data_IF_520003356455
#
_entry.id   IF_520003356455
#
_cell.length_a   1.000
_cell.length_b   1.000
_cell.length_c   1.000
_cell.angle_alpha   90.00
_cell.angle_beta   90.00
_cell.angle_gamma   90.00
#
_symmetry.space_group_name_H-M   'P 1'
#
loop_
_entity.id
_entity.type
_entity.pdbx_description
1 polymer ?
#
# COMPACT_ATOMS: atom_id res chain seq x y z
N UNK A 1 48.73 -17.23 8.23
CA UNK A 1 49.34 -17.94 7.02
C UNK A 1 48.32 -19.40 7.58
N UNK A 2 47.59 -19.48 6.24
CA UNK A 2 46.45 -20.72 6.03
C UNK A 2 46.34 -21.14 4.88
N UNK A 3 47.12 -22.42 4.67
CA UNK A 3 47.34 -22.91 3.28
C UNK A 3 45.96 -23.12 2.91
N UNK A 4 45.53 -23.28 2.16
CA UNK A 4 44.05 -23.91 1.34
C UNK A 4 44.76 -24.56 0.37
N UNK A 5 44.80 -26.20 0.89
CA UNK A 5 45.06 -27.17 -0.33
C UNK A 5 43.86 -27.59 -1.23
N UNK A 6 44.28 -27.73 -2.33
CA UNK A 6 43.26 -27.56 -3.83
C UNK A 6 42.52 -28.73 -3.70
N UNK A 7 41.41 -29.19 -4.13
CA UNK A 7 40.73 -29.93 -4.09
C UNK A 7 41.17 -30.82 -5.37
N UNK A 8 41.26 -32.12 -5.24
CA UNK A 8 41.43 -32.81 -6.24
C UNK A 8 40.80 -33.42 -7.50
N UNK A 9 40.60 -33.24 -8.42
CA UNK A 9 40.47 -33.59 -9.78
C UNK A 9 39.92 -34.61 -9.95
N UNK A 10 38.60 -35.10 -10.42
CA UNK A 10 37.52 -36.20 -10.60
C UNK A 10 38.15 -36.76 -11.48
N UNK A 11 38.90 -38.22 -11.17
CA UNK A 11 39.72 -39.41 -11.39
C UNK A 11 38.75 -39.61 -12.89
N UNK A 12 39.06 -39.24 -14.61
CA UNK A 12 38.76 -39.86 -15.29
C UNK A 12 38.79 -41.76 -15.15
N UNK A 13 38.26 -42.20 -14.71
CA UNK A 13 37.88 -44.21 -15.47
C UNK A 13 38.95 -44.10 -16.25
N UNK A 14 39.85 -44.49 -15.45
CA UNK A 14 40.85 -45.58 -16.48
C UNK A 14 40.84 -46.23 -17.00
N UNK A 15 40.26 -46.10 -18.31
CA UNK A 15 39.91 -47.06 -19.26
C UNK A 15 41.47 -48.11 -19.25
N UNK A 16 41.19 -49.42 -19.06
CA UNK A 16 42.07 -50.48 -19.05
C UNK A 16 42.57 -50.27 -20.35
N UNK A 17 44.21 -50.82 -20.23
CA UNK A 17 44.49 -50.92 -21.48
C UNK A 17 44.02 -51.92 -22.27
N UNK A 18 43.83 -51.43 -23.99
CA UNK A 18 43.33 -52.34 -24.52
C UNK A 18 43.91 -53.69 -24.38
N UNK A 19 43.32 -55.26 -24.56
CA UNK A 19 44.13 -56.38 -23.98
C UNK A 19 45.21 -56.71 -25.46
N UNK A 20 45.79 -56.86 -24.74
CA UNK A 20 47.46 -57.63 -25.80
C UNK A 20 46.72 -57.87 -26.79
N UNK A 21 46.37 -57.60 -28.53
CA UNK A 21 46.02 -58.44 -29.38
C UNK A 21 46.61 -59.64 -29.36
N UNK A 22 46.53 -60.66 -29.27
CA UNK A 22 47.23 -61.69 -29.48
C UNK A 22 46.70 -62.14 -30.90
N UNK A 23 47.78 -62.14 -31.70
CA UNK A 23 47.75 -62.14 -33.52
C UNK A 23 47.32 -63.72 -33.23
N UNK A 24 45.80 -63.39 -33.30
CA UNK A 24 45.10 -65.70 -34.26
C UNK A 24 45.55 -65.16 -35.01
N UNK A 25 45.94 -66.51 -35.66
CA UNK A 25 46.09 -66.97 -37.24
C UNK A 25 45.42 -66.71 -38.06
N UNK A 26 45.78 -66.73 -39.24
CA UNK A 26 44.45 -66.35 -40.46
C UNK A 26 43.78 -67.58 -40.52
N UNK A 27 42.75 -66.62 -40.43
CA UNK A 27 41.65 -67.85 -40.32
C UNK A 27 41.18 -68.91 -41.79
N UNK A 28 42.04 -69.50 -41.71
CA UNK A 28 41.79 -70.40 -42.83
C UNK A 28 39.87 -71.08 -43.11
N UNK A 29 39.55 -70.98 -44.23
CA UNK A 29 37.81 -71.22 -44.25
C UNK A 29 37.80 -72.36 -44.37
N UNK A 30 37.25 -73.25 -43.49
CA UNK A 30 36.93 -74.93 -43.76
C UNK A 30 36.12 -75.17 -45.27
N UNK A 31 36.42 -75.93 -45.85
CA UNK A 31 35.91 -76.16 -47.00
C UNK A 31 34.30 -76.39 -47.22
N UNK A 32 33.49 -76.30 -47.76
CA UNK A 32 31.61 -75.94 -47.54
C UNK A 32 31.84 -77.04 -48.60
N UNK A 33 31.54 -78.54 -47.71
CA UNK A 33 31.23 -79.85 -49.20
C UNK A 33 30.18 -80.22 -49.20
N UNK A 34 28.70 -79.84 -48.41
CA UNK A 34 27.37 -80.15 -48.34
C UNK A 34 26.44 -78.80 -48.50
N UNK A 35 25.70 -78.70 -49.31
CA UNK A 35 24.52 -78.02 -50.10
C UNK A 35 23.76 -77.47 -48.57
N UNK A 36 23.51 -78.10 -47.11
CA UNK A 36 23.12 -77.78 -45.99
C UNK A 36 23.68 -76.84 -45.54
N UNK A 37 25.40 -77.00 -45.59
CA UNK A 37 26.29 -76.58 -44.73
C UNK A 37 26.35 -74.63 -45.80
N UNK A 38 26.13 -74.79 -46.98
CA UNK A 38 25.88 -73.42 -47.61
C UNK A 38 24.53 -72.90 -46.99
N UNK A 39 23.99 -73.43 -47.39
CA UNK A 39 22.11 -72.55 -46.56
C UNK A 39 22.24 -72.29 -44.86
N UNK A 40 23.14 -72.66 -44.34
CA UNK A 40 23.37 -72.76 -42.97
C UNK A 40 24.32 -71.09 -43.32
N UNK A 41 25.64 -71.29 -44.03
CA UNK A 41 26.57 -70.09 -43.75
C UNK A 41 25.63 -68.96 -44.01
N UNK A 42 25.00 -68.77 -45.27
CA UNK A 42 23.99 -67.96 -45.88
C UNK A 42 23.20 -67.28 -45.03
N UNK A 43 22.41 -68.15 -44.21
CA UNK A 43 21.99 -67.68 -42.81
C UNK A 43 22.68 -67.30 -41.80
N UNK A 44 24.12 -67.39 -41.60
CA UNK A 44 24.97 -66.66 -40.76
C UNK A 44 25.61 -65.38 -41.35
N UNK A 45 25.22 -65.48 -42.18
CA UNK A 45 26.30 -64.04 -43.35
C UNK A 45 25.05 -63.12 -43.02
N UNK A 46 23.49 -63.48 -43.10
CA UNK A 46 22.92 -62.66 -43.19
C UNK A 46 22.47 -62.29 -41.98
N UNK A 47 22.47 -63.04 -40.82
CA UNK A 47 22.37 -62.35 -39.60
C UNK A 47 23.57 -61.56 -39.00
N UNK A 48 25.01 -62.15 -39.33
CA UNK A 48 25.62 -61.04 -38.97
C UNK A 48 25.44 -59.72 -39.41
N UNK A 49 25.27 -59.85 -41.22
CA UNK A 49 24.91 -58.65 -41.92
C UNK A 49 23.80 -57.79 -40.87
N UNK A 50 22.67 -58.36 -40.48
CA UNK A 50 21.98 -57.79 -40.12
C UNK A 50 22.19 -57.31 -38.74
N UNK A 51 22.60 -57.64 -37.94
CA UNK A 51 23.85 -57.02 -36.89
C UNK A 51 24.38 -55.73 -36.91
N UNK A 52 24.88 -56.10 -37.56
CA UNK A 52 26.16 -54.83 -37.96
C UNK A 52 25.32 -54.12 -38.24
N UNK A 53 24.34 -53.71 -39.45
CA UNK A 53 23.48 -52.56 -39.80
C UNK A 53 22.84 -52.16 -38.79
N UNK A 54 22.08 -53.14 -37.81
CA UNK A 54 21.41 -52.42 -36.35
C UNK A 54 22.06 -51.62 -35.54
N UNK A 55 24.06 -52.39 -35.16
CA UNK A 55 24.91 -51.57 -34.47
C UNK A 55 25.35 -50.17 -35.27
N UNK A 56 25.05 -50.22 -36.80
CA UNK A 56 25.72 -49.22 -37.00
C UNK A 56 24.27 -48.39 -36.89
N UNK A 57 23.36 -48.51 -36.98
CA UNK A 57 22.51 -46.89 -37.09
C UNK A 57 22.43 -47.34 -35.27
N UNK A 58 22.43 -47.61 -34.58
CA UNK A 58 22.61 -47.56 -32.94
C UNK A 58 23.44 -46.38 -32.84
N UNK A 59 24.50 -46.96 -33.00
CA UNK A 59 26.10 -45.76 -33.10
C UNK A 59 25.33 -44.57 -33.94
N UNK A 60 25.15 -44.69 -35.12
CA UNK A 60 24.33 -43.23 -35.86
C UNK A 60 23.57 -42.63 -34.63
N UNK A 61 22.84 -43.20 -34.21
CA UNK A 61 21.78 -42.61 -33.27
C UNK A 61 22.59 -41.70 -32.01
N UNK A 62 23.13 -42.58 -31.81
CA UNK A 62 23.58 -42.24 -30.40
C UNK A 62 25.30 -40.44 -30.61
N UNK A 63 25.57 -40.89 -31.89
CA UNK A 63 26.60 -40.02 -32.69
C UNK A 63 25.46 -38.28 -32.46
N UNK A 64 24.41 -39.06 -33.21
CA UNK A 64 23.46 -37.92 -33.92
C UNK A 64 22.98 -37.01 -32.53
N UNK A 65 22.46 -38.05 -31.26
CA UNK A 65 21.90 -37.39 -29.72
C UNK A 65 23.60 -36.63 -29.11
N UNK A 66 24.38 -36.99 -28.95
CA UNK A 66 25.86 -36.71 -28.53
C UNK A 66 25.53 -35.36 -28.97
N UNK A 67 26.00 -35.49 -30.27
CA UNK A 67 26.11 -34.00 -31.37
C UNK A 67 24.85 -32.72 -30.94
N UNK A 68 23.57 -33.13 -30.58
CA UNK A 68 22.70 -32.38 -29.78
C UNK A 68 23.01 -31.82 -29.11
N UNK A 69 23.00 -32.64 -28.00
CA UNK A 69 23.24 -32.56 -26.38
C UNK A 69 24.58 -31.50 -26.24
N UNK A 70 25.75 -31.69 -27.38
CA UNK A 70 26.70 -30.61 -27.18
C UNK A 70 26.53 -29.53 -27.92
N UNK A 71 25.69 -29.64 -28.76
CA UNK A 71 24.93 -27.82 -29.07
C UNK A 71 23.92 -27.49 -28.30
N UNK A 72 23.30 -28.24 -27.58
CA UNK A 72 22.35 -27.57 -26.00
C UNK A 72 23.19 -26.78 -25.32
N UNK A 73 24.29 -27.86 -24.60
CA UNK A 73 25.49 -27.31 -23.95
C UNK A 73 26.37 -26.01 -23.92
N UNK A 74 26.58 -26.29 -25.53
CA UNK A 74 27.57 -24.92 -26.01
C UNK A 74 26.56 -23.61 -25.90
N UNK A 75 25.37 -23.84 -26.61
CA UNK A 75 24.27 -22.45 -26.37
C UNK A 75 24.50 -22.30 -24.76
N UNK A 76 23.85 -23.55 -23.91
CA UNK A 76 23.28 -22.91 -22.73
C UNK A 76 24.79 -22.06 -21.84
N UNK A 77 26.03 -22.72 -22.38
CA UNK A 77 27.34 -21.79 -21.69
C UNK A 77 27.10 -20.30 -22.13
N UNK A 78 27.32 -20.01 -23.63
CA UNK A 78 27.30 -19.07 -24.25
C UNK A 78 26.54 -17.87 -23.79
N UNK A 79 24.98 -18.60 -23.60
CA UNK A 79 24.10 -17.50 -22.47
C UNK A 79 24.75 -17.07 -21.38
N UNK A 80 25.49 -18.11 -20.32
CA UNK A 80 25.69 -17.63 -19.16
C UNK A 80 27.10 -16.94 -19.31
N UNK A 81 27.76 -16.82 -20.61
CA UNK A 81 28.80 -16.25 -20.97
C UNK A 81 28.44 -14.55 -20.78
N UNK A 82 27.18 -14.65 -21.79
CA UNK A 82 26.78 -13.37 -21.69
C UNK A 82 26.27 -12.29 -20.33
N UNK A 83 25.41 -13.45 -19.44
CA UNK A 83 24.80 -12.83 -18.23
C UNK A 83 26.06 -12.65 -17.64
N UNK A 84 27.33 -13.34 -17.51
CA UNK A 84 28.52 -12.86 -16.92
C UNK A 84 29.40 -11.80 -16.95
N UNK A 85 29.04 -11.04 -18.41
CA UNK A 85 29.51 -9.77 -18.89
C UNK A 85 29.49 -8.71 -18.06
N UNK A 86 30.04 -7.55 -17.81
CA UNK A 86 29.22 -6.64 -16.42
C UNK A 86 28.39 -5.78 -18.18
N UNK A 87 27.13 -5.48 -17.35
CA UNK A 87 26.02 -4.32 -17.61
C UNK A 87 25.20 -5.24 -18.56
N UNK A 88 25.69 -6.67 -18.82
CA UNK A 88 24.34 -7.39 -19.38
C UNK A 88 23.00 -7.55 -18.55
N UNK A 89 21.58 -7.43 -19.46
CA UNK A 89 20.64 -7.02 -18.64
C UNK A 89 19.77 -8.45 -19.38
N UNK A 90 19.71 -9.82 -19.04
CA UNK A 90 19.32 -11.09 -19.58
C UNK A 90 18.15 -10.74 -19.19
N UNK A 91 17.59 -9.95 -18.06
CA UNK A 91 15.76 -10.17 -17.74
C UNK A 91 15.44 -8.62 -18.15
N UNK A 92 16.05 -8.13 -18.78
CA UNK A 92 15.64 -6.46 -19.37
C UNK A 92 16.15 -5.71 -18.01
N UNK A 93 15.88 -3.73 -18.49
CA UNK A 93 16.21 -3.19 -17.36
C UNK A 93 15.76 -2.77 -15.72
N UNK A 94 14.36 -3.62 -16.00
CA UNK A 94 13.98 -3.16 -14.45
C UNK A 94 13.07 -2.03 -14.35
N UNK A 95 13.22 -1.39 -13.07
CA UNK A 95 12.67 -0.29 -12.76
C UNK A 95 13.63 0.91 -13.25
N UNK A 96 13.60 2.04 -13.84
CA UNK A 96 14.21 2.98 -14.41
C UNK A 96 14.19 4.10 -13.41
N UNK A 97 13.82 4.48 -12.46
CA UNK A 97 13.75 5.23 -11.37
C UNK A 97 12.55 6.12 -11.08
N UNK A 98 11.01 5.48 -11.87
CA UNK A 98 10.16 6.08 -11.29
C UNK A 98 9.31 5.79 -9.87
N UNK A 99 9.88 6.53 -9.26
CA UNK A 99 9.54 5.77 -7.59
C UNK A 99 9.82 4.71 -6.72
N UNK A 100 10.39 3.77 -7.19
CA UNK A 100 10.51 2.23 -7.18
C UNK A 100 12.11 2.47 -7.14
N UNK A 101 13.15 3.47 -7.46
CA UNK A 101 14.01 3.58 -7.43
C UNK A 101 14.52 2.75 -9.19
N UNK A 102 16.02 2.67 -9.40
CA UNK A 102 16.73 2.60 -10.01
C UNK A 102 17.00 0.71 -10.30
N UNK A 103 16.34 -0.10 -10.71
CA UNK A 103 17.39 -1.80 -10.74
C UNK A 103 18.56 -1.90 -11.64
N UNK A 104 19.38 -2.91 -10.66
CA UNK A 104 21.04 -2.81 -11.11
C UNK A 104 22.17 -2.05 -10.92
N UNK A 105 21.74 -1.30 -9.91
CA UNK A 105 22.94 -0.92 -8.95
C UNK A 105 23.91 -2.04 -7.75
N UNK A 106 22.54 -2.97 -6.96
CA UNK A 106 22.95 -3.46 -6.10
C UNK A 106 22.13 -4.23 -5.77
N UNK A 107 22.46 -5.81 -5.51
CA UNK A 107 21.39 -6.54 -5.12
C UNK A 107 20.81 -6.51 -3.51
N UNK A 108 19.76 -5.51 -3.37
CA UNK A 108 19.42 -5.09 -2.32
C UNK A 108 17.46 -5.35 -2.20
N UNK A 109 17.74 -5.95 -1.09
CA UNK A 109 16.33 -6.14 -0.47
C UNK A 109 15.84 -5.05 -0.12
N UNK A 110 14.66 -4.59 -0.54
CA UNK A 110 14.32 -3.05 -0.25
C UNK A 110 12.74 -3.50 0.78
N UNK A 111 13.04 -3.00 2.05
CA UNK A 111 11.76 -3.67 2.49
C UNK A 111 10.99 -1.72 2.76
N UNK A 112 9.38 -2.48 2.69
CA UNK A 112 8.62 -1.26 3.20
C UNK A 112 8.97 -0.11 3.83
N UNK A 113 9.83 -0.13 5.21
CA UNK A 113 10.10 1.19 6.04
C UNK A 113 11.05 1.35 4.54
N UNK A 114 12.66 1.09 4.04
CA UNK A 114 13.36 1.56 2.95
C UNK A 114 13.33 2.50 2.00
N UNK A 115 11.88 2.10 1.49
CA UNK A 115 11.42 2.45 0.19
C UNK A 115 11.44 4.38 0.24
N UNK A 116 12.05 4.69 -1.22
CA UNK A 116 11.75 6.26 -1.21
C UNK A 116 10.44 7.08 -0.92
N UNK A 117 10.71 8.05 -0.11
CA UNK A 117 9.22 8.37 0.51
C UNK A 117 9.20 9.89 -0.69
N UNK A 118 7.99 10.10 -0.85
CA UNK A 118 8.39 11.74 -0.88
C UNK A 118 7.85 12.39 -0.05
N UNK A 119 7.36 12.13 1.07
CA UNK A 119 6.97 12.99 2.67
C UNK A 119 8.18 12.44 3.25
N UNK A 120 8.29 13.35 4.28
CA UNK A 120 9.23 13.00 5.53
C UNK A 120 8.47 12.59 6.75
N UNK A 121 7.04 13.37 7.00
CA UNK A 121 6.42 12.21 8.05
C UNK A 121 6.21 10.96 8.05
N UNK A 122 5.52 10.81 9.22
CA UNK A 122 5.59 9.06 9.30
C UNK A 122 4.13 8.77 8.69
N UNK A 123 3.76 7.56 8.05
CA UNK A 123 3.05 7.18 7.28
C UNK A 123 1.68 6.18 7.90
N UNK A 124 0.69 7.01 8.50
CA UNK A 124 -0.71 6.50 8.74
C UNK A 124 -0.61 4.74 8.68
N UNK A 125 -0.40 4.25 9.27
CA UNK A 125 -1.12 2.63 9.45
C UNK A 125 -2.11 2.36 10.46
N UNK A 126 -2.99 2.40 9.75
CA UNK A 126 -4.36 2.11 10.21
C UNK A 126 -4.30 0.25 10.56
N UNK A 127 -4.62 -0.04 11.79
CA UNK A 127 -5.21 -1.36 11.35
C UNK A 127 -6.51 -1.75 10.91
N UNK A 128 -6.91 -2.79 10.03
CA UNK A 128 -8.32 -2.84 9.80
C UNK A 128 -9.32 -2.79 10.64
N UNK A 129 -9.24 -3.70 11.59
CA UNK A 129 -10.01 -3.64 12.81
C UNK A 129 -10.27 -1.98 13.41
N UNK A 130 -9.37 -1.27 13.33
CA UNK A 130 -9.02 0.27 14.09
C UNK A 130 -9.99 1.05 13.14
N UNK A 131 -9.87 0.85 12.12
CA UNK A 131 -10.57 1.69 10.97
C UNK A 131 -12.38 1.20 11.32
N UNK A 132 -12.22 0.22 11.20
CA UNK A 132 -14.24 -0.50 11.44
C UNK A 132 -14.80 0.09 12.69
N UNK A 133 -13.71 -0.10 14.04
CA UNK A 133 -13.82 0.43 15.09
C UNK A 133 -14.34 2.21 14.83
N UNK A 134 -13.64 2.78 14.31
CA UNK A 134 -13.35 4.18 14.38
C UNK A 134 -14.96 4.66 13.62
N UNK A 135 -15.28 3.88 12.12
CA UNK A 135 -16.38 4.20 11.68
C UNK A 135 -17.39 3.66 12.25
N UNK A 136 -17.61 3.42 13.07
CA UNK A 136 -18.86 2.76 13.86
C UNK A 136 -19.36 4.03 15.05
N UNK A 137 -18.37 4.85 15.80
CA UNK A 137 -18.51 5.82 16.55
C UNK A 137 -18.98 7.11 15.66
N UNK A 138 -20.01 7.82 16.75
CA UNK A 138 -20.53 9.02 16.40
C UNK A 138 -19.58 10.28 15.84
N UNK A 139 -20.10 10.89 14.31
CA UNK A 139 -18.92 12.16 14.61
C UNK A 139 -19.72 13.68 15.00
N UNK A 140 -18.36 13.43 16.32
CA UNK A 140 -18.96 14.81 16.74
C UNK A 140 -17.68 15.99 16.21
N UNK A 141 -18.17 16.97 15.37
CA UNK A 141 -17.09 17.75 15.00
C UNK A 141 -17.26 18.64 15.77
N UNK A 142 -15.78 19.15 16.04
CA UNK A 142 -15.32 20.45 17.11
C UNK A 142 -14.86 21.33 15.61
N UNK A 143 -15.18 22.43 15.82
CA UNK A 143 -14.38 23.62 15.09
C UNK A 143 -12.98 23.97 15.55
N UNK A 144 -11.90 24.32 15.09
CA UNK A 144 -10.43 24.49 15.29
C UNK A 144 -10.16 25.42 14.85
N UNK A 145 -9.73 26.73 15.13
CA UNK A 145 -9.08 27.48 14.89
C UNK A 145 -7.72 28.05 14.83
N UNK A 146 -6.70 28.10 14.01
CA UNK A 146 -5.11 27.87 14.44
C UNK A 146 -4.84 29.05 13.72
N UNK A 147 -4.18 30.21 15.25
CA UNK A 147 -3.93 31.30 14.59
C UNK A 147 -2.34 31.33 15.71
N UNK A 148 -0.99 31.23 14.47
CA UNK A 148 0.00 30.55 15.01
C UNK A 148 1.07 31.39 14.24
N UNK A 149 1.59 32.58 15.19
CA UNK A 149 3.10 33.28 14.81
C UNK A 149 4.50 32.59 14.86
N UNK A 150 5.41 32.41 14.25
CA UNK A 150 6.59 31.89 14.83
C UNK A 150 7.49 31.95 13.30
N UNK A 151 8.81 32.25 13.63
CA UNK A 151 9.93 32.15 12.71
C UNK A 151 10.07 32.73 11.66
N UNK A 152 8.97 34.34 11.49
CA UNK A 152 8.83 35.02 10.41
C UNK A 152 7.38 33.91 9.31
N UNK A 153 7.04 33.10 9.91
CA UNK A 153 5.85 32.32 9.86
C UNK A 153 4.65 32.79 10.06
N UNK A 154 3.31 32.98 9.60
CA UNK A 154 2.09 33.28 10.13
C UNK A 154 1.07 32.05 9.65
N UNK A 155 0.85 31.09 10.58
CA UNK A 155 -0.05 30.19 10.34
C UNK A 155 -1.65 30.73 10.40
N UNK A 156 -2.25 30.66 9.67
CA UNK A 156 -3.94 31.30 10.03
C UNK A 156 -4.66 30.27 8.80
N UNK A 157 -5.39 29.15 9.99
CA UNK A 157 -5.82 27.78 9.40
C UNK A 157 -7.53 27.81 10.20
N UNK A 158 -8.60 27.13 9.30
CA UNK A 158 -9.56 26.64 9.93
C UNK A 158 -10.37 25.48 9.08
N UNK A 159 -10.62 24.69 10.53
CA UNK A 159 -11.30 23.41 9.85
C UNK A 159 -11.87 22.46 11.05
N UNK A 160 -12.37 21.45 10.61
CA UNK A 160 -12.94 20.79 11.84
C UNK A 160 -12.46 19.40 12.06
N UNK A 161 -12.49 19.57 13.61
CA UNK A 161 -11.88 18.10 14.00
C UNK A 161 -12.91 17.24 14.76
N UNK A 162 -12.60 16.09 14.59
CA UNK A 162 -13.82 14.75 15.58
C UNK A 162 -13.22 14.91 16.89
N UNK A 163 -13.67 15.06 17.80
CA UNK A 163 -13.80 14.82 19.16
C UNK A 163 -13.43 13.35 19.19
N UNK A 164 -14.48 12.09 18.58
CA UNK A 164 -14.20 11.24 18.76
C UNK A 164 -12.95 10.82 17.94
N UNK A 165 -12.34 11.19 17.60
CA UNK A 165 -11.12 10.68 16.74
C UNK A 165 -9.83 9.80 17.57
N UNK A 166 -9.84 8.81 17.25
CA UNK A 166 -8.60 7.50 17.98
C UNK A 166 -7.74 7.47 17.40
N UNK A 167 -7.99 7.36 15.83
CA UNK A 167 -6.49 6.77 14.95
C UNK A 167 -5.72 7.91 14.96
N UNK A 168 -6.20 8.86 14.35
CA UNK A 168 -5.40 10.14 14.20
C UNK A 168 -4.56 11.26 15.36
N UNK A 169 -3.66 11.39 16.11
CA UNK A 169 -3.23 12.46 17.40
C UNK A 169 -3.14 13.72 16.62
N UNK A 170 -3.32 14.35 17.36
CA UNK A 170 -2.92 16.14 16.68
C UNK A 170 -1.83 16.08 16.82
N UNK A 171 -0.81 15.81 17.66
CA UNK A 171 0.56 15.69 17.00
C UNK A 171 1.34 15.16 15.55
N UNK A 172 0.52 14.11 14.98
CA UNK A 172 0.69 13.58 13.76
C UNK A 172 -0.11 14.90 12.67
N UNK A 173 -1.09 15.15 12.98
CA UNK A 173 -1.81 15.51 12.60
C UNK A 173 -0.90 17.13 12.28
N UNK A 174 -0.37 17.84 13.07
CA UNK A 174 0.73 19.06 13.03
C UNK A 174 1.63 18.65 12.33
N UNK A 175 2.35 17.76 12.29
CA UNK A 175 3.74 17.00 11.25
C UNK A 175 3.47 17.17 9.66
N UNK A 176 2.80 16.35 9.34
CA UNK A 176 1.64 16.41 8.09
C UNK A 176 1.48 17.67 7.87
N UNK A 177 0.60 18.56 8.52
CA UNK A 177 0.21 19.94 8.29
C UNK A 177 1.68 21.05 8.18
N UNK A 178 2.58 20.08 8.75
CA UNK A 178 3.92 21.61 8.38
C UNK A 178 4.42 20.84 7.34
N UNK A 179 4.50 19.69 6.68
CA UNK A 179 5.38 19.42 5.80
C UNK A 179 4.43 19.78 4.52
N UNK A 180 3.36 19.20 4.76
CA UNK A 180 2.42 19.97 3.63
C UNK A 180 2.37 21.50 3.72
N UNK A 181 2.62 22.65 4.17
CA UNK A 181 3.01 23.88 4.07
C UNK A 181 4.32 24.37 3.85
N UNK A 182 4.87 23.45 4.04
CA UNK A 182 6.62 23.65 3.75
C UNK A 182 6.97 24.53 5.40
N UNK A 183 6.24 24.63 6.19
CA UNK A 183 7.27 25.31 7.56
C UNK A 183 8.13 24.21 8.48
N UNK A 184 8.29 25.16 9.49
CA UNK A 184 9.24 24.15 10.57
C UNK A 184 8.73 23.81 11.76
N UNK A 185 8.81 22.12 11.49
CA UNK A 185 8.01 21.29 12.28
C UNK A 185 8.74 21.63 13.40
N UNK A 186 9.74 22.25 13.69
CA UNK A 186 10.26 21.73 15.51
C UNK A 186 9.60 23.00 16.58
N UNK A 187 8.95 24.10 15.41
CA UNK A 187 8.63 25.09 16.26
C UNK A 187 7.20 25.45 15.95
N UNK A 188 6.38 24.57 15.03
CA UNK A 188 5.02 24.52 14.50
C UNK A 188 4.64 23.39 15.25
N UNK A 189 4.58 22.58 15.64
CA UNK A 189 4.08 21.19 15.73
C UNK A 189 3.46 21.21 17.09
N UNK A 190 4.45 21.25 18.32
CA UNK A 190 3.92 21.63 19.41
C UNK A 190 2.87 22.53 19.90
N UNK A 191 2.54 24.02 18.95
CA UNK A 191 1.55 25.07 19.11
C UNK A 191 0.47 24.20 18.62
N UNK A 192 0.86 23.85 17.79
CA UNK A 192 -0.95 22.81 16.59
C UNK A 192 -1.09 21.84 17.40
N UNK A 193 -0.18 21.40 17.77
CA UNK A 193 -1.19 20.30 18.78
C UNK A 193 -1.35 20.58 19.85
N UNK A 194 -1.13 21.71 20.72
CA UNK A 194 -1.26 22.09 21.68
C UNK A 194 -2.86 22.82 21.78
N UNK A 195 -2.91 23.86 20.68
CA UNK A 195 -3.85 24.72 20.19
C UNK A 195 -5.40 23.76 20.07
N UNK A 196 -4.85 22.77 19.11
CA UNK A 196 -6.27 21.23 18.77
C UNK A 196 -6.72 21.09 20.24
N UNK A 197 -5.30 20.50 21.10
CA UNK A 197 -6.12 19.81 22.29
C UNK A 197 -7.07 20.63 23.34
N UNK A 198 -6.27 22.03 23.23
CA UNK A 198 -7.03 22.96 24.68
C UNK A 198 -8.09 23.18 23.43
N UNK A 199 -8.61 23.45 22.41
CA UNK A 199 -9.84 23.63 21.87
C UNK A 199 -10.80 22.35 21.90
N UNK A 200 -9.98 21.45 21.43
CA UNK A 200 -10.81 19.92 22.14
C UNK A 200 -11.69 19.93 23.60
N UNK A 201 -10.69 20.09 24.00
CA UNK A 201 -11.11 19.98 25.85
C UNK A 201 -12.34 21.20 26.32
N UNK A 202 -11.76 22.04 25.70
CA UNK A 202 -12.39 23.85 26.05
C UNK A 202 -14.09 23.07 25.57
N UNK A 203 -14.16 22.49 24.30
CA UNK A 203 -15.50 21.86 23.89
C UNK A 203 -16.47 21.02 24.26
N UNK A 204 -15.36 20.17 24.74
CA UNK A 204 -16.36 18.87 25.97
C UNK A 204 -17.01 19.58 27.43
N UNK A 205 -15.72 20.79 27.76
CA UNK A 205 -16.31 21.78 28.90
C UNK A 205 -17.56 21.83 28.32
N UNK A 206 -18.01 22.39 27.90
CA UNK A 206 -18.84 23.69 26.83
C UNK A 206 -19.96 22.24 26.13
N UNK A 207 -19.78 21.05 25.95
CA UNK A 207 -20.40 20.25 25.16
C UNK A 207 -21.92 19.40 26.31
N UNK A 208 -22.13 20.07 27.30
CA UNK A 208 -23.18 18.90 28.04
C UNK A 208 -24.40 19.77 27.77
N UNK A 209 -25.07 19.45 26.70
CA UNK A 209 -26.39 19.80 26.37
C UNK A 209 -27.23 19.65 25.00
N UNK A 210 -26.55 18.54 24.79
CA UNK A 210 -28.10 17.69 23.75
C UNK A 210 -28.37 16.49 24.22
N UNK A 211 -29.02 16.42 25.57
CA UNK A 211 -30.16 15.60 25.78
C UNK A 211 -29.51 13.97 26.14
N UNK A 212 -29.35 13.44 27.08
CA UNK A 212 -29.62 12.66 27.60
C UNK A 212 -30.18 12.51 29.37
N UNK A 213 -31.65 12.46 28.21
CA UNK A 213 -32.92 11.80 29.68
C UNK A 213 -32.61 10.66 29.96
N UNK A 214 -31.88 10.04 30.39
CA UNK A 214 -31.59 8.59 31.34
C UNK A 214 -31.19 8.80 32.27
N UNK A 215 -31.87 9.56 33.25
CA UNK A 215 -31.16 9.11 34.60
C UNK A 215 -32.58 8.83 35.18
N UNK A 216 -32.41 7.26 35.37
CA UNK A 216 -33.26 5.95 36.16
C UNK A 216 -32.20 6.63 37.50
N UNK A 217 -32.91 7.47 38.27
CA UNK A 217 -33.02 7.10 40.27
C UNK A 217 -32.82 8.02 40.89
N UNK A 218 -33.98 8.67 41.37
CA UNK A 218 -34.62 9.29 42.74
C UNK A 218 -36.09 9.67 42.51
N UNK A 219 -37.11 9.22 42.88
CA UNK A 219 -38.01 9.64 42.59
C UNK A 219 -38.86 10.70 43.97
N UNK A 220 -38.78 11.90 43.68
CA UNK A 220 -39.22 13.13 44.18
C UNK A 220 -41.28 12.64 44.48
N UNK A 221 -41.32 12.28 45.35
CA UNK A 221 -43.16 11.94 45.22
C UNK A 221 -44.28 12.89 44.52
N UNK A 222 -43.72 14.37 44.33
CA UNK A 222 -44.69 15.39 44.53
C UNK A 222 -45.17 16.02 42.95
N UNK A 223 -44.43 15.56 42.34
CA UNK A 223 -44.61 16.30 40.67
C UNK A 223 -45.69 15.60 40.35
N UNK A 224 -46.65 14.70 40.76
CA UNK A 224 -47.51 14.37 40.21
C UNK A 224 -49.08 15.03 39.56
N UNK A 225 -49.21 15.85 40.35
CA UNK A 225 -50.09 16.59 40.49
C UNK A 225 -50.35 18.06 39.29
N UNK A 226 -48.78 18.06 38.85
CA UNK A 226 -48.65 19.57 37.48
C UNK A 226 -48.67 18.71 36.49
N UNK A 227 -47.88 17.07 36.60
CA UNK A 227 -48.26 16.27 35.44
C UNK A 227 -49.16 16.21 34.55
N UNK A 228 -50.18 16.43 34.88
CA UNK A 228 -51.67 16.19 33.48
C UNK A 228 -51.83 17.57 32.83
N UNK A 229 -51.36 18.64 33.62
CA UNK A 229 -51.49 19.74 32.86
C UNK A 229 -50.46 20.23 32.03
N UNK A 230 -49.32 19.73 32.07
CA UNK A 230 -48.27 19.52 30.41
C UNK A 230 -47.97 18.54 30.03
N UNK A 231 -48.99 17.58 30.00
CA UNK A 231 -49.00 16.29 29.22
C UNK A 231 -49.77 16.71 28.03
N UNK A 232 -50.43 17.71 27.63
CA UNK A 232 -51.46 18.04 26.70
C UNK A 232 -50.78 19.12 26.12
N UNK A 233 -49.60 19.46 26.50
CA UNK A 233 -48.67 20.18 25.05
C UNK A 233 -48.50 19.24 23.91
N UNK A 234 -48.80 19.40 23.17
CA UNK A 234 -48.04 19.10 21.74
C UNK A 234 -46.57 18.88 21.86
N UNK A 235 -45.77 17.88 21.82
CA UNK A 235 -44.29 17.80 21.49
C UNK A 235 -43.78 18.51 20.90
N UNK A 236 -44.44 18.60 20.00
CA UNK A 236 -44.05 19.64 18.55
C UNK A 236 -43.87 21.22 18.98
N UNK A 237 -44.84 21.68 20.13
CA UNK A 237 -44.22 23.01 21.05
C UNK A 237 -43.23 23.27 21.56
N UNK A 238 -42.89 21.86 22.37
CA UNK A 238 -41.60 22.04 23.48
C UNK A 238 -39.97 22.67 22.11
N UNK A 239 -40.41 22.71 21.05
CA UNK A 239 -39.43 23.26 20.18
C UNK A 239 -40.23 24.46 19.96
N UNK A 240 -39.70 25.55 20.62
CA UNK A 240 -39.37 27.13 20.42
C UNK A 240 -38.36 27.18 19.51
N UNK A 241 -38.58 27.92 18.27
CA UNK A 241 -37.97 28.12 17.64
C UNK A 241 -36.49 28.56 17.90
N UNK A 242 -35.63 28.02 17.70
CA UNK A 242 -34.03 28.56 18.29
C UNK A 242 -33.60 28.86 16.93
N UNK A 243 -34.13 30.06 16.20
CA UNK A 243 -33.47 30.96 15.10
C UNK A 243 -32.85 31.80 15.45
N UNK A 244 -31.14 31.78 14.94
CA UNK A 244 -30.35 32.68 15.42
C UNK A 244 -29.82 33.38 13.87
N UNK A 245 -29.79 34.15 14.95
CA UNK A 245 -29.32 35.27 13.18
C UNK A 245 -27.66 35.08 13.04
N UNK A 246 -27.37 34.65 11.97
CA UNK A 246 -25.83 34.33 11.54
C UNK A 246 -25.00 35.46 10.47
N UNK A 247 -24.27 35.99 10.71
CA UNK A 247 -23.71 37.36 9.90
C UNK A 247 -22.35 36.26 9.79
N UNK A 248 -22.13 36.74 8.13
CA UNK A 248 -20.91 36.04 7.93
C UNK A 248 -20.41 36.60 7.36
N UNK A 249 -18.42 36.91 7.41
CA UNK A 249 -17.34 37.98 7.13
C UNK A 249 -16.00 36.62 7.11
N UNK A 250 -15.83 36.65 5.79
CA UNK A 250 -15.10 35.94 5.45
C UNK A 250 -14.12 36.14 4.53
N UNK A 251 -12.33 36.42 4.20
CA UNK A 251 -11.82 36.73 3.42
C UNK A 251 -11.04 35.51 3.20
N UNK A 252 -11.02 35.61 1.55
CA UNK A 252 -10.46 34.27 1.12
C UNK A 252 -9.13 35.11 -0.09
N UNK A 253 -7.79 35.37 -0.09
CA UNK A 253 -7.76 35.99 -1.18
C UNK A 253 -7.66 37.08 -1.44
N UNK A 254 -8.13 37.90 -2.56
CA UNK A 254 -8.58 39.59 -2.88
C UNK A 254 -10.44 39.17 -2.58
N UNK A 255 -10.96 38.20 -1.98
CA UNK A 255 -12.82 38.17 -1.91
C UNK A 255 -12.73 38.21 -0.67
N UNK A 256 -13.82 39.40 -0.48
CA UNK A 256 -14.58 39.25 0.43
C UNK A 256 -15.95 38.27 0.44
N UNK A 257 -16.77 37.64 1.31
CA UNK A 257 -17.66 37.17 1.10
C UNK A 257 -18.42 37.82 2.75
N UNK A 258 -19.56 38.60 2.61
CA UNK A 258 -20.24 39.12 3.90
C UNK A 258 -21.97 39.22 3.11
N UNK A 259 -22.65 37.92 4.11
CA UNK A 259 -23.62 37.68 4.02
C UNK A 259 -24.85 37.75 5.72
N UNK A 260 -25.84 37.73 5.85
CA UNK A 260 -26.68 37.63 7.05
C UNK A 260 -27.70 36.39 6.36
N UNK A 261 -27.96 35.52 7.46
CA UNK A 261 -29.10 34.36 7.43
C UNK A 261 -29.64 34.21 8.64
N UNK A 262 -30.97 33.39 8.99
CA UNK A 262 -31.30 33.16 9.63
C UNK A 262 -31.25 31.15 9.64
N UNK A 263 -30.66 31.02 10.80
CA UNK A 263 -30.31 29.62 11.64
C UNK A 263 -31.26 28.68 12.52
N UNK A 264 -31.63 28.17 12.10
CA UNK A 264 -32.70 27.12 13.36
C UNK A 264 -31.76 26.00 13.90
N UNK A 265 -31.43 25.65 14.87
CA UNK A 265 -30.41 25.14 16.17
C UNK A 265 -30.97 24.00 16.02
N UNK A 266 -32.25 23.59 16.36
CA UNK A 266 -32.72 22.63 16.73
C UNK A 266 -33.29 21.58 15.63
N UNK A 267 -33.41 21.92 14.30
CA UNK A 267 -33.88 21.08 13.20
C UNK A 267 -32.58 20.66 13.04
N UNK A 268 -32.45 19.05 13.29
CA UNK A 268 -31.36 17.94 13.11
C UNK A 268 -31.22 17.71 11.45
N UNK A 269 -31.86 18.32 10.34
CA UNK A 269 -32.31 18.13 9.03
C UNK A 269 -31.01 19.20 8.49
N UNK A 270 -30.95 20.44 9.59
CA UNK A 270 -29.68 21.46 9.16
C UNK A 270 -28.38 21.14 9.19
N UNK A 271 -27.91 20.56 7.67
CA UNK A 271 -26.33 20.70 7.38
C UNK A 271 -25.89 21.93 7.26
N UNK A 272 -24.26 21.79 7.84
CA UNK A 272 -23.63 23.31 7.89
C UNK A 272 -22.91 23.02 6.62
N UNK A 273 -22.45 21.67 5.92
CA UNK A 273 -21.53 21.48 4.63
C UNK A 273 -22.60 21.62 3.89
N UNK A 274 -23.85 21.01 3.18
CA UNK A 274 -24.83 20.88 2.59
C UNK A 274 -25.22 22.01 2.00
N UNK A 275 -25.47 23.13 3.37
CA UNK A 275 -25.80 24.34 2.91
C UNK A 275 -24.76 25.49 2.12
N UNK A 276 -23.18 25.17 2.77
CA UNK A 276 -22.32 26.43 2.43
C UNK A 276 -21.71 25.67 1.20
N UNK A 277 -22.07 24.16 0.37
CA UNK A 277 -21.73 23.66 -0.65
C UNK A 277 -22.69 24.63 -1.54
N UNK A 278 -24.34 24.21 -1.41
CA UNK A 278 -25.15 25.18 -2.52
C UNK A 278 -24.87 26.63 -2.63
N UNK A 279 -24.72 27.49 -1.29
CA UNK A 279 -24.21 28.81 -1.04
C UNK A 279 -23.09 29.00 -2.34
N UNK A 280 -21.59 28.44 -2.00
CA UNK A 280 -20.63 28.42 -2.72
C UNK A 280 -21.13 28.17 -4.69
N UNK A 281 -22.08 27.22 -4.89
CA UNK A 281 -21.97 26.87 -6.05
C UNK A 281 -23.28 27.78 -6.70
N UNK A 282 -24.32 28.03 -5.58
CA UNK A 282 -24.63 29.25 -6.33
C UNK A 282 -23.84 30.88 -6.71
N UNK A 283 -23.32 31.04 -5.86
CA UNK A 283 -22.37 32.31 -6.06
C UNK A 283 -20.81 32.13 -6.81
N UNK A 284 -20.83 30.62 -7.10
CA UNK A 284 -19.86 30.49 -8.03
C UNK A 284 -18.67 30.44 -7.92
N UNK A 285 -18.63 30.49 -6.29
CA UNK A 285 -17.27 30.71 -5.20
C UNK A 285 -16.22 29.73 -5.40
N UNK A 286 -14.99 29.83 -5.16
CA UNK A 286 -13.68 28.48 -5.41
C UNK A 286 -14.05 27.54 -4.16
N UNK A 287 -13.57 26.20 -4.17
CA UNK A 287 -13.59 25.10 -3.21
C UNK A 287 -13.14 25.87 -1.75
N UNK A 288 -12.51 26.31 -1.82
CA UNK A 288 -11.66 27.28 -0.36
C UNK A 288 -12.94 27.58 0.55
N UNK A 289 -13.81 28.74 -0.22
CA UNK A 289 -15.04 29.16 0.49
C UNK A 289 -16.14 28.42 0.96
N UNK A 290 -16.10 26.91 0.39
CA UNK A 290 -16.95 25.66 1.01
C UNK A 290 -17.08 25.37 2.20
N UNK A 291 -15.23 25.12 2.62
CA UNK A 291 -14.64 24.74 3.60
C UNK A 291 -14.65 25.73 5.18
N UNK A 292 -13.97 27.08 4.38
CA UNK A 292 -14.38 28.13 5.68
C UNK A 292 -15.80 28.49 5.96
N UNK A 293 -17.22 28.25 4.66
CA UNK A 293 -18.25 28.52 5.52
C UNK A 293 -19.00 27.73 6.27
N UNK A 294 -18.42 26.60 6.05
CA UNK A 294 -18.91 25.10 6.76
C UNK A 294 -18.26 24.84 8.32
N UNK A 295 -16.94 25.54 8.60
CA UNK A 295 -16.36 25.69 9.76
C UNK A 295 -16.68 26.55 10.52
N UNK A 296 -16.53 27.77 9.71
CA UNK A 296 -16.66 29.31 10.36
C UNK A 296 -17.82 29.70 10.65
N UNK A 297 -19.24 29.24 9.83
CA UNK A 297 -20.35 30.01 10.23
C UNK A 297 -21.57 29.40 10.97
N UNK A 298 -21.54 27.74 11.47
CA UNK A 298 -22.48 27.35 12.01
C UNK A 298 -21.93 26.52 13.39
N UNK A 299 -20.49 26.10 12.95
CA UNK A 299 -19.63 24.94 14.30
C UNK A 299 -19.10 25.91 15.41
N UNK A 300 -18.49 27.07 14.84
CA UNK A 300 -17.94 28.04 15.90
C UNK A 300 -18.97 28.91 16.50
N UNK A 301 -19.84 29.49 16.24
CA UNK A 301 -21.19 29.99 16.92
C UNK A 301 -22.06 28.79 17.83
N UNK A 302 -21.90 27.79 17.44
CA UNK A 302 -22.39 26.61 18.79
C UNK A 302 -21.59 26.70 19.85
N UNK A 303 -20.12 27.51 20.25
CA UNK A 303 -19.48 27.23 21.38
C UNK A 303 -19.79 28.80 21.81
N UNK A 304 -20.65 29.91 21.47
CA UNK A 304 -20.45 30.77 21.93
C UNK A 304 -21.69 31.08 22.70
N UNK A 305 -22.73 30.33 22.51
CA UNK A 305 -23.94 30.43 22.81
C UNK A 305 -24.30 29.16 23.99
#
# INVERSE_FOLDING_TARGET
MSSHKPRPAPQQPQQPPPPAVAQQPPYEPTPITTEAERRQLTEYVRRDAAYQQALDKQHRRHVELANEKKRDIEFANAEKRLRQQPGALPFGMGYEGYGNGVTGKQLRILYPNDRKRPRRTKELKFLSDAIIEQANKEDTLVPIRLEIDGEGYKLRDTFTWNLNETTVTPDHFAEVLCDDLKLPIHSFVQPIAKAIREQVQDFYTHAPSRSDETTEGAVDEIAVATAAEWATVDPKKRNEELRILIKLDITVGNRSLIDQFEWDINCAKNDPEQFAEILATELGLGGEFKYVLSSFSLRTLFILI
#
